data_IF_393594236687
#
_entry.id   IF_393594236687
#
_cell.length_a   1.000
_cell.length_b   1.000
_cell.length_c   1.000
_cell.angle_alpha   90.00
_cell.angle_beta   90.00
_cell.angle_gamma   90.00
#
_symmetry.space_group_name_H-M   'P 1'
#
loop_
_entity.id
_entity.type
_entity.pdbx_description
1 polymer ?
#
# COMPACT_ATOMS: atom_id res chain seq x y z
N UNK A 1 3.84 -17.86 8.64
CA UNK A 1 3.54 -16.59 8.14
C UNK A 1 4.92 -15.95 8.05
N UNK A 2 5.21 -15.45 6.88
CA UNK A 2 6.02 -14.57 5.71
C UNK A 2 7.10 -13.46 6.91
N UNK A 3 6.44 -12.90 7.53
CA UNK A 3 6.76 -11.80 8.76
C UNK A 3 6.99 -10.34 6.98
N UNK A 4 5.90 -10.41 6.03
CA UNK A 4 5.48 -9.74 5.49
C UNK A 4 3.54 -9.50 5.80
N UNK A 5 3.35 -8.15 6.09
CA UNK A 5 2.13 -8.02 7.18
C UNK A 5 1.30 -8.32 5.38
N UNK A 6 1.47 -7.38 4.28
CA UNK A 6 0.22 -7.27 3.36
C UNK A 6 0.02 -9.16 2.81
N UNK A 7 0.98 -9.81 2.54
CA UNK A 7 0.45 -11.76 2.49
C UNK A 7 0.17 -12.04 3.51
N UNK A 8 0.64 -11.64 4.54
CA UNK A 8 0.14 -12.54 5.87
C UNK A 8 -1.38 -12.47 6.03
N UNK A 9 -1.79 -11.16 5.66
CA UNK A 9 -2.83 -10.66 5.94
C UNK A 9 -3.79 -10.70 5.19
N UNK A 10 -3.18 -10.88 3.70
CA UNK A 10 -4.43 -11.27 2.61
C UNK A 10 -4.48 -13.05 3.10
N UNK A 11 -3.55 -13.78 3.11
CA UNK A 11 -4.05 -15.02 3.32
C UNK A 11 -4.75 -15.18 4.89
N UNK A 12 -4.71 -14.57 5.53
CA UNK A 12 -5.44 -15.09 7.07
C UNK A 12 -6.94 -14.08 6.49
N UNK A 13 -7.36 -13.49 6.28
CA UNK A 13 -8.50 -13.04 5.57
C UNK A 13 -9.05 -13.88 4.86
N UNK A 14 -8.20 -14.68 3.68
CA UNK A 14 -8.11 -15.56 3.09
C UNK A 14 -9.33 -16.55 3.67
N UNK A 15 -8.75 -17.07 4.28
CA UNK A 15 -7.86 -18.83 4.91
C UNK A 15 -9.45 -18.59 6.11
N UNK A 16 -8.89 -17.97 7.19
CA UNK A 16 -9.95 -17.83 8.34
C UNK A 16 -11.02 -17.36 8.59
N UNK A 17 -11.48 -16.09 7.32
CA UNK A 17 -12.74 -15.06 7.45
C UNK A 17 -13.45 -15.68 6.72
N UNK A 18 -12.82 -16.01 5.68
CA UNK A 18 -13.79 -16.35 4.35
C UNK A 18 -13.61 -15.15 3.63
N UNK A 19 -12.86 -14.08 2.94
CA UNK A 19 -13.52 -12.45 3.13
C UNK A 19 -13.42 -12.84 1.73
N UNK A 20 -14.21 -11.47 0.87
CA UNK A 20 -14.16 -11.51 -0.41
C UNK A 20 -12.78 -11.19 -1.05
N UNK A 21 -12.70 -12.09 -2.30
CA UNK A 21 -11.70 -11.79 -2.79
C UNK A 21 -11.25 -10.39 -3.26
N UNK A 22 -11.94 -9.63 -3.61
CA UNK A 22 -11.37 -7.91 -3.38
C UNK A 22 -10.59 -7.80 -2.77
N UNK A 23 -11.30 -7.91 -2.04
CA UNK A 23 -10.79 -7.16 -0.42
C UNK A 23 -9.40 -7.92 -0.39
N UNK A 24 -9.32 -8.98 0.03
CA UNK A 24 -8.48 -9.74 0.36
C UNK A 24 -7.11 -9.35 -0.89
N UNK A 25 -7.09 -9.19 -1.94
CA UNK A 25 -6.33 -8.77 -3.12
C UNK A 25 -5.75 -7.12 -2.71
N UNK A 26 -6.90 -6.59 -2.18
CA UNK A 26 -6.48 -4.99 -2.21
C UNK A 26 -5.38 -5.27 -0.59
N UNK A 27 -6.00 -5.77 0.09
CA UNK A 27 -4.37 -6.06 1.28
C UNK A 27 -3.37 -6.46 1.01
N UNK A 28 -3.72 -7.42 0.33
CA UNK A 28 -1.96 -8.24 -0.37
C UNK A 28 -1.08 -7.01 -1.28
N UNK A 29 -2.01 -6.07 -2.02
CA UNK A 29 -0.79 -5.15 -2.41
C UNK A 29 -1.12 -3.84 -2.01
N UNK A 30 -1.74 -3.48 -1.50
CA UNK A 30 -1.79 -1.96 -1.01
C UNK A 30 -0.64 -1.70 -0.60
N UNK A 31 -0.85 -0.07 -0.87
CA UNK A 31 0.64 0.63 -0.73
C UNK A 31 2.48 0.55 -1.24
N UNK A 32 1.53 -0.17 -2.34
CA UNK A 32 2.58 -0.52 -3.45
C UNK A 32 3.65 -1.79 -2.80
N UNK A 33 2.54 -3.19 -2.14
CA UNK A 33 3.33 -3.81 -1.31
C UNK A 33 4.15 -4.64 -2.13
N UNK A 34 3.91 -4.80 -3.86
CA UNK A 34 4.60 -5.70 -4.56
C UNK A 34 6.12 -5.13 -4.53
N UNK A 35 6.50 -3.86 -4.54
CA UNK A 35 7.98 -3.46 -4.57
C UNK A 35 8.63 -4.09 -3.12
N UNK A 36 7.96 -3.61 -2.07
CA UNK A 36 8.27 -4.21 -0.85
C UNK A 36 8.20 -6.47 -0.92
N UNK A 37 7.66 -6.48 -1.38
CA UNK A 37 7.86 -8.10 -1.73
C UNK A 37 8.77 -8.40 -2.68
N UNK A 38 9.18 -7.81 -3.25
CA UNK A 38 10.65 -7.48 -4.28
C UNK A 38 11.95 -7.43 -3.17
N UNK A 39 12.55 -6.81 -2.43
CA UNK A 39 12.96 -6.27 -1.91
C UNK A 39 13.14 -7.44 -0.71
N UNK A 40 12.05 -8.49 -0.56
CA UNK A 40 11.97 -9.31 0.44
C UNK A 40 12.56 -10.64 -0.42
N UNK A 41 12.22 -10.75 -1.45
CA UNK A 41 11.83 -11.94 -2.30
C UNK A 41 10.91 -12.97 -2.50
N UNK A 42 9.95 -12.36 -1.89
CA UNK A 42 8.04 -12.85 -2.30
C UNK A 42 7.50 -11.95 -3.11
N UNK A 43 7.95 -11.80 -4.30
CA UNK A 43 7.38 -11.27 -5.43
C UNK A 43 6.41 -11.99 -5.90
N UNK A 44 6.79 -13.25 -5.95
CA UNK A 44 6.51 -14.17 -7.07
C UNK A 44 5.07 -14.96 -6.16
N UNK A 45 5.31 -14.95 -5.39
CA UNK A 45 4.70 -15.41 -3.84
C UNK A 45 3.36 -14.56 -3.97
N UNK A 46 3.62 -13.36 -3.86
CA UNK A 46 2.60 -12.13 -3.94
C UNK A 46 1.82 -12.09 -4.94
N UNK A 47 2.10 -12.05 -5.92
CA UNK A 47 1.87 -11.67 -7.86
C UNK A 47 0.83 -13.09 -7.60
N UNK A 48 1.32 -14.45 -7.85
CA UNK A 48 0.33 -15.50 -7.93
C UNK A 48 -0.49 -15.51 -7.15
N UNK A 49 -0.66 -15.50 -6.16
CA UNK A 49 -2.05 -15.67 -5.04
C UNK A 49 -2.97 -14.95 -4.94
N UNK A 50 -2.23 -13.42 -5.74
CA UNK A 50 -2.79 -12.32 -5.36
C UNK A 50 -2.84 -10.91 -6.01
N UNK A 51 -3.29 -11.27 -7.59
CA UNK A 51 -2.75 -10.68 -8.49
C UNK A 51 -3.39 -9.27 -7.84
N UNK A 52 -2.96 -7.79 -8.79
CA UNK A 52 -3.34 -7.13 -8.69
C UNK A 52 -4.54 -6.50 -9.42
N UNK A 53 -5.63 -5.60 -8.51
CA UNK A 53 -6.98 -5.71 -9.39
C UNK A 53 -7.00 -4.51 -10.48
N UNK A 54 -7.81 -4.95 -11.54
CA UNK A 54 -8.36 -4.15 -12.77
C UNK A 54 -9.21 -3.02 -11.85
N UNK A 55 -8.43 -2.66 -10.97
CA UNK A 55 -9.42 -1.08 -10.52
C UNK A 55 -8.82 -0.25 -10.09
N UNK A 56 -8.18 0.39 -10.89
CA UNK A 56 -6.87 1.53 -10.47
C UNK A 56 -7.54 2.79 -9.52
N UNK A 57 -8.47 3.20 -9.39
CA UNK A 57 -9.38 4.35 -8.57
C UNK A 57 -9.22 3.55 -7.92
N UNK A 58 -9.81 2.30 -7.56
CA UNK A 58 -9.95 2.10 -6.06
C UNK A 58 -8.65 1.70 -5.43
N UNK A 59 -7.34 1.32 -6.00
CA UNK A 59 -5.77 1.20 -5.67
C UNK A 59 -5.54 2.16 -5.49
N UNK A 60 -5.88 3.06 -5.92
CA UNK A 60 -5.66 4.80 -5.36
C UNK A 60 -5.78 5.65 -4.37
N UNK A 61 -7.27 5.20 -4.36
CA UNK A 61 -7.71 5.64 -3.25
C UNK A 61 -7.32 4.70 -1.74
N UNK A 62 -6.87 3.70 -2.06
CA UNK A 62 -6.44 2.79 -0.57
C UNK A 62 -5.30 3.15 -0.18
N UNK A 63 -4.09 3.63 -1.45
CA UNK A 63 -2.79 4.26 -1.76
C UNK A 63 -3.01 5.37 -0.56
N UNK A 64 -3.98 6.60 -1.42
CA UNK A 64 -4.28 7.85 -0.70
C UNK A 64 -4.69 7.68 0.69
N UNK A 65 -5.70 6.17 1.13
CA UNK A 65 -5.75 6.32 2.51
C UNK A 65 -4.74 6.20 3.55
N UNK A 66 -3.97 5.42 2.88
CA UNK A 66 -2.81 4.53 3.73
C UNK A 66 -1.75 5.53 3.74
N UNK A 67 -1.13 6.32 2.96
CA UNK A 67 -0.35 7.65 2.38
C UNK A 67 -0.65 9.13 3.06
N UNK A 68 -1.86 9.31 3.42
CA UNK A 68 -2.10 10.23 3.91
C UNK A 68 -2.61 10.43 5.71
N UNK A 69 -2.67 9.22 6.10
CA UNK A 69 -3.01 8.77 7.39
C UNK A 69 -1.69 8.57 8.19
N UNK A 70 -1.52 9.36 9.32
CA UNK A 70 -0.58 9.01 10.41
C UNK A 70 -0.72 7.58 10.77
N UNK A 71 0.07 7.28 11.73
CA UNK A 71 0.05 5.83 12.57
C UNK A 71 -0.98 5.88 13.67
N UNK A 72 -0.99 7.02 14.19
CA UNK A 72 -2.02 7.43 15.51
C UNK A 72 -3.44 7.72 14.39
N UNK A 73 -4.05 7.59 13.39
CA UNK A 73 -5.35 8.19 12.80
C UNK A 73 -5.15 9.06 11.84
N UNK A 74 -4.52 10.30 12.67
CA UNK A 74 -4.29 11.85 12.16
C UNK A 74 -4.04 12.17 10.64
N UNK A 75 -4.64 13.44 10.08
CA UNK A 75 -3.81 13.46 8.58
C UNK A 75 -2.84 13.98 8.66
N UNK A 76 -2.27 14.13 7.43
CA UNK A 76 -1.01 14.19 6.97
C UNK A 76 -0.28 14.24 5.68
N UNK A 77 0.35 14.55 5.05
CA UNK A 77 0.58 15.19 3.71
C UNK A 77 1.24 13.58 3.48
N UNK A 78 1.29 13.64 2.09
CA UNK A 78 2.10 11.99 1.97
C UNK A 78 3.82 12.27 1.79
N UNK A 79 4.31 13.62 1.40
CA UNK A 79 5.48 13.54 1.47
C UNK A 79 5.85 13.32 3.34
N UNK A 80 5.25 14.10 4.27
CA UNK A 80 5.35 14.12 5.77
C UNK A 80 5.27 12.49 6.02
N UNK A 81 4.33 11.85 5.37
CA UNK A 81 4.20 10.17 6.01
C UNK A 81 5.71 9.22 5.32
N UNK A 82 5.87 9.77 4.00
CA UNK A 82 7.10 8.69 3.32
C UNK A 82 8.44 9.62 4.44
N UNK A 83 8.57 10.97 4.68
CA UNK A 83 9.75 11.27 5.44
C UNK A 83 9.74 10.40 6.90
N UNK A 84 8.57 10.84 7.83
CA UNK A 84 8.27 10.02 9.01
C UNK A 84 8.67 8.20 8.90
N UNK A 85 8.29 7.61 7.51
CA UNK A 85 8.78 6.35 7.18
C UNK A 85 10.02 5.72 7.34
N UNK A 86 10.66 6.86 6.66
CA UNK A 86 12.37 7.12 6.23
C UNK A 86 13.01 7.11 7.54
N UNK A 87 12.58 8.15 8.51
CA UNK A 87 13.28 8.29 9.77
C UNK A 87 12.68 7.10 10.43
N UNK A 88 11.95 6.85 10.43
CA UNK A 88 11.81 5.23 11.38
C UNK A 88 12.15 3.95 11.49
N UNK A 89 12.37 3.53 10.20
CA UNK A 89 12.73 2.32 9.53
C UNK A 89 14.53 2.69 9.24
N UNK A 90 14.75 4.03 8.91
CA UNK A 90 15.81 4.19 8.64
C UNK A 90 15.92 3.74 6.66
N UNK A 91 17.11 4.50 6.06
CA UNK A 91 17.00 4.62 4.15
C UNK A 91 17.33 3.38 4.15
N UNK A 92 18.26 2.59 4.74
CA UNK A 92 18.92 1.57 3.93
C UNK A 92 18.19 -0.13 4.90
N UNK A 93 16.73 0.34 5.48
CA UNK A 93 16.12 -1.07 5.69
C UNK A 93 15.50 -1.23 4.49
N UNK A 94 14.70 -2.24 4.58
CA UNK A 94 13.86 -2.68 3.64
C UNK A 94 12.48 -2.11 2.86
N UNK A 95 12.35 -1.16 4.13
CA UNK A 95 10.46 -0.52 4.00
C UNK A 95 11.44 1.00 3.54
N UNK A 96 12.60 0.79 4.45
CA UNK A 96 13.24 2.80 3.45
C UNK A 96 13.63 2.30 2.60
N UNK A 97 13.97 0.97 1.86
CA UNK A 97 14.21 1.10 0.21
C UNK A 97 13.27 0.96 -0.38
N UNK A 98 12.36 0.25 -0.39
CA UNK A 98 11.01 -0.13 -1.07
C UNK A 98 10.13 1.18 -1.02
N UNK A 99 10.04 2.44 -0.14
CA UNK A 99 8.71 3.29 -0.04
C UNK A 99 9.67 4.55 -0.59
N UNK A 100 11.35 4.75 -0.93
CA UNK A 100 11.70 5.78 -1.60
C UNK A 100 11.59 5.21 -3.16
N UNK A 101 11.69 4.08 -3.39
CA UNK A 101 11.39 3.10 -5.04
C UNK A 101 10.00 3.77 -5.14
N UNK A 102 8.74 3.67 -4.15
CA UNK A 102 7.55 3.69 -4.50
C UNK A 102 7.33 5.05 -4.25
N UNK A 103 7.52 6.12 -3.95
CA UNK A 103 7.63 7.71 -3.70
C UNK A 103 6.21 8.28 -4.82
N UNK A 104 7.26 8.12 -5.83
CA UNK A 104 6.94 9.19 -7.22
C UNK A 104 5.10 8.45 -7.78
N UNK A 105 4.69 6.84 -7.30
CA UNK A 105 3.85 6.52 -7.97
C UNK A 105 2.83 7.15 -6.74
N UNK A 106 3.23 6.77 -5.15
CA UNK A 106 2.44 7.38 -3.82
C UNK A 106 2.12 8.83 -4.26
N UNK A 107 3.03 10.00 -5.30
CA UNK A 107 2.16 10.96 -5.09
C UNK A 107 1.48 11.45 -6.27
N UNK A 108 1.82 10.40 -6.97
CA UNK A 108 1.06 10.64 -8.46
C UNK A 108 -0.26 9.52 -7.97
N UNK A 109 -0.91 8.89 -7.05
CA UNK A 109 -2.03 7.90 -7.12
C UNK A 109 -2.21 9.40 -5.82
N UNK A 110 -2.14 9.66 -4.67
CA UNK A 110 -2.36 11.35 -4.09
C UNK A 110 -3.00 11.96 -5.12
N UNK A 111 -2.00 12.83 -6.31
CA UNK A 111 -2.77 13.83 -6.59
C UNK A 111 -3.83 13.06 -8.02
N UNK A 112 -3.80 12.13 -8.02
CA UNK A 112 -5.23 11.52 -8.93
C UNK A 112 -6.16 11.56 -8.15
N UNK A 113 -6.45 10.79 -6.67
CA UNK A 113 -7.50 11.56 -6.20
C UNK A 113 -7.94 12.50 -5.17
N UNK A 114 -6.86 13.52 -5.05
CA UNK A 114 -7.12 14.71 -4.80
C UNK A 114 -7.81 15.29 -5.79
N UNK A 115 -7.42 15.53 -7.14
CA UNK A 115 -8.40 16.09 -8.47
C UNK A 115 -9.51 15.14 -8.71
N UNK A 116 -9.87 14.27 -8.48
CA UNK A 116 -11.10 13.29 -8.32
C UNK A 116 -11.92 13.82 -7.05
N UNK A 117 -11.26 14.04 -5.85
CA UNK A 117 -12.32 14.81 -4.82
C UNK A 117 -12.66 16.34 -5.15
N UNK A 118 -11.74 17.15 -5.79
CA UNK A 118 -11.14 18.51 -5.97
C UNK A 118 -12.99 18.64 -7.07
N UNK A 119 -13.24 17.71 -7.91
CA UNK A 119 -14.85 17.96 -8.99
C UNK A 119 -16.24 16.84 -8.45
N UNK A 120 -15.97 16.17 -7.13
CA UNK A 120 -17.34 15.77 -6.14
C UNK A 120 -17.77 16.89 -5.55
N UNK A 121 -19.39 17.17 -5.94
CA UNK A 121 -20.38 18.02 -5.29
C UNK A 121 -20.24 17.85 -3.89
N UNK A 122 -20.45 19.03 -3.15
CA UNK A 122 -20.16 18.18 -1.72
C UNK A 122 -21.77 18.30 -1.37
#
# INVERSE_FOLDING_TARGET
MTGFHPLDGARFLRDEHGADERLVRLVANHSFALLEAEERGLRDELASEFPLLDDPLLVDALVYCDMTTTPGGGRTSAQERIAEIVSRYGADSVVGRFIRRAEPEIFSSVERIEAALAVQPR
#
